data_IF_109545388630
#
_entry.id   IF_109545388630
#
_cell.length_a   1.000
_cell.length_b   1.000
_cell.length_c   1.000
_cell.angle_alpha   90.00
_cell.angle_beta   90.00
_cell.angle_gamma   90.00
#
_symmetry.space_group_name_H-M   'P 1'
#
loop_
_entity.id
_entity.type
_entity.pdbx_description
1 polymer ?
#
# COMPACT_ATOMS: atom_id res chain seq x y z
N UNK A 1 18.01 15.91 -6.08
CA UNK A 1 17.54 14.53 -5.40
C UNK A 1 18.61 13.67 -6.10
N UNK A 2 19.16 12.94 -5.71
CA UNK A 2 20.19 11.90 -6.17
C UNK A 2 19.75 10.56 -6.51
N UNK A 3 20.27 10.68 -8.13
CA UNK A 3 19.77 9.74 -9.15
C UNK A 3 19.02 8.38 -8.48
N UNK A 4 19.50 7.74 -7.70
CA UNK A 4 19.23 6.51 -7.33
C UNK A 4 17.88 6.75 -6.10
N UNK A 5 18.06 7.52 -5.68
CA UNK A 5 16.39 7.94 -4.94
C UNK A 5 15.52 8.40 -5.53
N UNK A 6 15.78 9.08 -6.90
CA UNK A 6 14.95 9.54 -7.81
C UNK A 6 14.13 8.14 -8.78
N UNK A 7 15.03 7.08 -8.94
CA UNK A 7 14.85 6.12 -9.50
C UNK A 7 13.55 5.45 -8.71
N UNK A 8 14.08 5.38 -7.35
CA UNK A 8 12.85 4.72 -5.91
C UNK A 8 11.89 5.53 -6.07
N UNK A 9 12.15 6.79 -6.22
CA UNK A 9 10.95 7.43 -5.86
C UNK A 9 9.96 7.35 -7.34
N UNK A 10 10.71 7.45 -8.50
CA UNK A 10 9.61 6.70 -9.69
C UNK A 10 9.12 5.52 -9.65
N UNK A 11 9.51 4.51 -9.50
CA UNK A 11 8.92 2.91 -9.38
C UNK A 11 7.46 2.90 -7.88
N UNK A 12 8.12 4.24 -7.02
CA UNK A 12 6.77 4.42 -5.79
C UNK A 12 5.85 5.08 -6.25
N UNK A 13 6.23 5.80 -7.18
CA UNK A 13 4.75 6.86 -8.44
C UNK A 13 3.88 5.26 -9.07
N UNK A 14 4.74 5.02 -9.87
CA UNK A 14 4.13 3.95 -10.13
C UNK A 14 2.70 2.98 -9.45
N UNK A 15 3.87 2.70 -8.25
CA UNK A 15 3.08 1.56 -6.80
C UNK A 15 1.79 2.98 -6.98
N UNK A 16 1.68 3.76 -6.49
CA UNK A 16 0.69 4.66 -5.56
C UNK A 16 -0.43 5.24 -7.08
N UNK A 17 -0.11 4.82 -8.68
CA UNK A 17 -0.94 5.06 -9.34
C UNK A 17 -1.61 3.66 -9.93
N UNK A 18 -1.16 2.01 -9.48
CA UNK A 18 -1.61 1.14 -9.66
C UNK A 18 -2.54 1.01 -8.18
N UNK A 19 -1.76 1.18 -7.15
CA UNK A 19 -3.19 1.39 -5.64
C UNK A 19 -4.07 2.44 -5.84
N UNK A 20 -4.30 3.40 -6.24
CA UNK A 20 -5.40 4.46 -7.26
C UNK A 20 -5.94 3.54 -8.29
N UNK A 21 -5.89 2.86 -8.62
CA UNK A 21 -6.58 2.29 -9.42
C UNK A 21 -7.45 0.95 -9.03
N UNK A 22 -6.28 0.44 -8.63
CA UNK A 22 -7.38 -0.74 -7.75
C UNK A 22 -8.40 0.11 -6.95
N UNK A 23 -7.77 0.41 -6.23
CA UNK A 23 -8.89 1.46 -5.07
C UNK A 23 -9.98 2.36 -6.17
N UNK A 24 -10.05 2.47 -7.03
CA UNK A 24 -10.84 3.19 -8.23
C UNK A 24 -12.42 1.88 -8.65
N UNK A 25 -11.22 0.46 -8.99
CA UNK A 25 -11.71 -0.26 -9.92
C UNK A 25 -12.51 -1.48 -8.97
N UNK A 26 -12.12 -1.32 -8.36
CA UNK A 26 -12.28 -2.34 -7.16
C UNK A 26 -13.62 -2.91 -6.81
N UNK A 27 -14.43 -4.15 -7.12
CA UNK A 27 -15.99 -4.65 -6.30
C UNK A 27 -14.97 -4.61 -5.02
N UNK A 28 -15.81 -3.56 -3.91
CA UNK A 28 -15.05 -4.01 -2.38
C UNK A 28 -15.90 -5.30 -1.66
N UNK A 29 -17.06 -5.24 -2.05
CA UNK A 29 -17.79 -6.24 -1.33
C UNK A 29 -17.27 -7.57 -1.27
N UNK A 30 -17.20 -7.57 -2.85
CA UNK A 30 -16.65 -9.08 -3.22
C UNK A 30 -15.93 -9.79 -2.09
N UNK A 31 -16.82 -11.22 -1.47
CA UNK A 31 -16.29 -11.96 -0.42
C UNK A 31 -14.85 -12.82 -1.38
N UNK A 32 -13.86 -13.07 -0.67
CA UNK A 32 -12.79 -13.80 -1.56
C UNK A 32 -12.03 -14.56 -0.03
N UNK A 33 -12.07 -15.99 -0.09
CA UNK A 33 -11.53 -16.66 0.94
C UNK A 33 -11.43 -15.89 2.26
N UNK A 34 -13.11 -15.88 2.48
CA UNK A 34 -13.52 -15.41 3.97
C UNK A 34 -13.23 -14.07 4.05
N UNK A 35 -13.09 -13.27 2.83
CA UNK A 35 -12.55 -11.69 3.46
C UNK A 35 -13.25 -11.28 2.08
N UNK A 36 -13.09 -9.29 2.33
CA UNK A 36 -14.02 -8.61 1.42
C UNK A 36 -12.52 -8.00 0.87
N UNK A 37 -13.14 -7.92 -0.50
CA UNK A 37 -11.81 -7.11 -0.97
C UNK A 37 -11.11 -5.94 -0.76
N UNK A 38 -12.23 -5.12 0.20
CA UNK A 38 -11.59 -3.58 0.39
C UNK A 38 -10.45 -4.39 1.85
N UNK A 39 -10.69 -5.55 2.44
CA UNK A 39 -9.76 -6.06 3.70
C UNK A 39 -8.31 -6.41 3.05
N UNK A 40 -8.29 -6.98 1.59
CA UNK A 40 -7.39 -6.81 1.25
C UNK A 40 -6.80 -5.47 0.37
N UNK A 41 -7.26 -4.71 0.11
CA UNK A 41 -6.56 -3.55 -0.02
C UNK A 41 -6.24 -2.47 0.88
N UNK A 42 -7.20 -2.57 2.22
CA UNK A 42 -6.48 -2.17 2.89
C UNK A 42 -5.22 -2.61 3.86
N UNK A 43 -5.22 -4.07 3.88
CA UNK A 43 -3.83 -4.47 4.37
C UNK A 43 -2.57 -4.68 4.00
N UNK A 44 -2.62 -4.59 2.08
CA UNK A 44 -0.93 -3.82 1.94
C UNK A 44 -0.90 -2.13 1.81
N UNK A 45 -2.02 -1.57 2.07
CA UNK A 45 -1.85 -0.08 2.25
C UNK A 45 -1.07 0.48 3.80
N UNK A 46 -1.70 -0.71 4.32
CA UNK A 46 -1.57 -0.72 6.49
C UNK A 46 -0.02 -0.91 6.58
N UNK A 47 0.34 -2.41 5.55
CA UNK A 47 1.75 -2.53 5.43
C UNK A 47 3.25 -1.42 5.08
N UNK A 48 2.07 -0.91 3.90
CA UNK A 48 2.87 -0.05 3.00
C UNK A 48 3.02 1.12 4.14
N UNK A 49 2.07 1.84 5.08
CA UNK A 49 1.96 2.61 6.06
C UNK A 49 2.85 2.57 6.74
N UNK A 50 3.02 0.85 8.09
CA UNK A 50 3.88 0.77 9.14
C UNK A 50 5.18 -0.03 8.59
N UNK A 51 5.59 0.21 7.46
CA UNK A 51 7.05 -1.01 7.12
C UNK A 51 7.68 -0.12 6.10
N UNK A 52 7.26 0.81 5.72
CA UNK A 52 7.93 1.54 4.71
C UNK A 52 9.30 2.51 5.26
N UNK A 53 8.97 3.26 6.23
CA UNK A 53 9.77 4.09 6.57
C UNK A 53 10.13 3.31 8.20
N UNK A 54 9.73 3.17 9.32
CA UNK A 54 10.32 2.60 10.42
C UNK A 54 9.21 1.59 10.80
N UNK A 55 9.19 0.63 10.90
CA UNK A 55 7.84 -0.20 11.41
C UNK A 55 7.91 -0.08 13.06
N UNK A 56 8.92 -0.01 13.80
CA UNK A 56 9.24 0.22 14.84
C UNK A 56 8.72 0.95 16.37
N UNK A 57 8.52 1.94 15.53
CA UNK A 57 8.16 3.68 15.59
C UNK A 57 7.20 4.01 15.26
N UNK A 58 6.34 2.96 14.40
CA UNK A 58 5.26 3.10 13.79
C UNK A 58 4.07 2.93 15.08
N UNK A 59 2.88 4.40 14.67
CA UNK A 59 1.67 4.56 15.43
C UNK A 59 0.97 4.22 14.59
N UNK A 60 -0.64 3.66 14.90
CA UNK A 60 -1.46 3.45 13.88
C UNK A 60 -2.04 4.75 14.09
N UNK A 61 -2.26 5.95 12.79
CA UNK A 61 -3.17 6.34 13.59
C UNK A 61 -4.86 6.53 12.18
N UNK A 62 -4.76 5.62 11.73
CA UNK A 62 -6.60 5.35 10.65
C UNK A 62 -7.75 5.34 11.37
N UNK A 63 -7.47 4.56 12.97
CA UNK A 63 -9.07 4.41 13.29
C UNK A 63 -9.86 6.07 13.56
N UNK A 64 -8.31 6.48 14.47
CA UNK A 64 -8.76 8.12 14.95
C UNK A 64 -9.05 9.22 13.27
N UNK A 65 -8.01 8.84 12.67
CA UNK A 65 -8.38 9.93 11.26
C UNK A 65 -9.31 9.47 10.28
N UNK A 66 -9.51 8.29 9.98
CA UNK A 66 -10.51 7.82 8.92
C UNK A 66 -11.38 6.26 9.81
N UNK A 67 -11.49 6.43 10.91
CA UNK A 67 -12.57 5.14 11.03
C UNK A 67 -12.30 3.82 11.05
N UNK A 68 -11.06 3.41 10.18
CA UNK A 68 -11.18 1.79 10.10
C UNK A 68 -10.18 1.70 11.31
N UNK A 69 -10.56 0.34 12.00
CA UNK A 69 -10.06 -0.07 12.72
C UNK A 69 -8.37 -0.97 12.49
N UNK A 70 -7.52 -0.84 12.88
CA UNK A 70 -6.46 -1.41 12.51
C UNK A 70 -6.13 -3.19 12.25
N UNK A 71 -7.06 -3.91 13.36
CA UNK A 71 -7.38 -5.07 12.86
C UNK A 71 -8.10 -5.82 11.55
N UNK A 72 -8.58 -5.02 11.08
CA UNK A 72 -9.04 -4.84 9.55
C UNK A 72 -8.32 -5.38 8.63
N UNK A 73 -7.06 -5.09 8.99
CA UNK A 73 -5.58 -5.44 7.94
C UNK A 73 -5.14 -6.96 8.21
N UNK A 74 -5.78 -7.35 9.17
CA UNK A 74 -5.13 -8.92 9.63
C UNK A 74 -6.24 -9.69 8.33
N UNK A 75 -5.65 -10.43 7.29
CA UNK A 75 -6.33 -10.99 6.70
C UNK A 75 -5.86 -12.86 6.65
N UNK A 76 -5.04 -13.33 7.37
CA UNK A 76 -4.64 -14.33 7.41
C UNK A 76 -5.35 -14.98 9.09
N UNK A 77 -6.09 -15.80 9.21
CA UNK A 77 -6.84 -17.17 10.56
C UNK A 77 -5.85 -17.28 11.26
N UNK A 78 -4.93 -17.38 10.95
CA UNK A 78 -4.03 -17.82 11.94
C UNK A 78 -3.14 -16.58 12.97
N UNK A 79 -3.41 -15.45 12.64
CA UNK A 79 -2.75 -14.56 13.03
C UNK A 79 -4.01 -13.65 14.41
N UNK A 80 -2.75 -13.13 15.40
CA UNK A 80 -3.69 -12.62 16.46
C UNK A 80 -5.06 -11.61 16.00
N UNK A 81 -5.86 -10.85 16.71
CA UNK A 81 -6.24 -9.91 16.13
C UNK A 81 -7.40 -9.71 14.67
N UNK A 82 -7.22 -11.45 14.38
CA UNK A 82 -7.68 -11.45 12.95
C UNK A 82 -9.41 -11.75 13.29
N UNK A 83 -10.07 -11.17 12.40
CA UNK A 83 -12.03 -11.29 12.90
C UNK A 83 -11.96 -11.46 11.55
N UNK A 84 -13.12 -12.54 11.69
CA UNK A 84 -13.66 -12.99 10.29
C UNK A 84 -14.96 -12.47 10.45
N UNK A 85 -15.23 -10.95 9.97
CA UNK A 85 -16.48 -10.50 9.35
C UNK A 85 -16.70 -10.08 8.18
N UNK A 86 -17.24 -10.63 7.19
CA UNK A 86 -17.62 -9.75 5.97
C UNK A 86 -18.55 -8.75 5.78
N UNK A 87 -19.19 -8.70 6.54
CA UNK A 87 -20.38 -7.71 6.46
C UNK A 87 -19.65 -6.20 7.11
N UNK A 88 -18.61 -6.24 7.47
CA UNK A 88 -17.50 -4.96 7.69
C UNK A 88 -16.75 -4.72 5.99
N UNK A 89 -17.30 -3.23 5.60
CA UNK A 89 -16.38 -3.45 4.35
C UNK A 89 -15.61 -1.65 4.50
N UNK A 90 -14.75 -1.83 4.02
CA UNK A 90 -13.92 -0.20 4.23
C UNK A 90 -14.83 0.04 2.98
N UNK A 91 -15.19 1.57 3.10
CA UNK A 91 -15.57 2.25 1.70
C UNK A 91 -14.22 2.95 1.04
N UNK A 92 -14.90 3.14 -0.14
CA UNK A 92 -13.55 3.51 -0.98
C UNK A 92 -13.38 5.21 -0.84
N UNK A 93 -14.16 5.83 0.18
CA UNK A 93 -13.86 7.04 0.70
C UNK A 93 -12.92 6.81 1.81
N UNK A 94 -12.77 6.13 2.54
CA UNK A 94 -12.39 5.66 3.53
C UNK A 94 -10.71 5.17 3.03
N UNK A 95 -10.24 4.22 2.15
CA UNK A 95 -9.47 3.71 1.65
C UNK A 95 -8.41 4.42 0.67
N UNK A 96 -9.73 5.83 -0.03
CA UNK A 96 -8.85 6.67 -0.77
C UNK A 96 -8.41 7.85 0.51
N UNK A 97 -8.94 7.89 1.08
CA UNK A 97 -8.62 9.11 2.27
C UNK A 97 -6.94 8.34 2.89
N UNK A 98 -7.22 7.31 3.12
CA UNK A 98 -6.09 6.79 3.91
C UNK A 98 -4.69 6.55 3.05
N UNK A 99 -5.12 5.93 1.40
CA UNK A 99 -3.78 6.11 0.70
C UNK A 99 -2.89 7.48 0.36
N UNK A 100 -4.20 8.68 0.14
CA UNK A 100 -3.74 10.14 0.35
C UNK A 100 -2.77 10.11 1.38
N UNK A 101 -3.30 9.98 2.96
CA UNK A 101 -2.39 10.07 3.86
C UNK A 101 -1.40 9.27 3.67
N UNK A 102 -0.95 7.81 3.45
CA UNK A 102 0.24 7.16 3.40
C UNK A 102 1.33 7.64 2.00
N UNK A 103 0.51 7.90 1.07
CA UNK A 103 1.24 8.69 -0.09
C UNK A 103 1.77 10.14 0.53
N UNK A 104 1.04 10.70 0.99
CA UNK A 104 2.01 12.19 1.44
C UNK A 104 2.78 11.68 2.46
N UNK A 105 2.66 10.89 3.59
CA UNK A 105 3.96 10.93 4.34
C UNK A 105 5.30 10.09 3.57
N UNK A 106 5.33 8.93 2.66
CA UNK A 106 6.15 8.53 2.13
C UNK A 106 6.80 9.39 1.16
N UNK A 107 5.84 11.00 0.54
CA UNK A 107 6.59 11.76 -0.33
C UNK A 107 7.32 12.83 0.45
N UNK A 108 6.69 12.93 1.43
CA UNK A 108 7.48 14.12 2.11
C UNK A 108 9.10 12.75 2.82
N UNK A 109 9.36 11.65 3.07
CA UNK A 109 9.93 10.79 3.64
C UNK A 109 11.15 10.79 2.79
N UNK A 110 10.49 10.68 1.15
CA UNK A 110 11.35 10.94 0.33
C UNK A 110 12.26 12.27 -0.23
N UNK A 111 11.55 13.19 0.23
CA UNK A 111 12.55 14.79 0.75
C UNK A 111 13.23 15.01 1.82
N UNK A 112 13.52 13.72 2.61
CA UNK A 112 14.40 13.73 3.43
C UNK A 112 15.80 13.10 3.45
N UNK A 113 15.05 12.07 2.45
CA UNK A 113 16.17 10.85 2.33
C UNK A 113 17.75 10.92 1.56
N UNK A 114 18.62 10.77 1.68
CA UNK A 114 19.88 10.54 1.02
C UNK A 114 20.28 9.27 0.94
N UNK A 115 21.62 9.36 0.05
CA UNK A 115 21.96 7.87 -0.45
C UNK A 115 22.62 7.04 0.66
N UNK A 116 23.74 7.94 1.69
CA UNK A 116 24.01 7.12 2.92
C UNK A 116 22.60 6.33 3.45
N UNK A 117 21.27 7.34 3.69
CA UNK A 117 20.49 6.51 4.92
C UNK A 117 19.95 5.76 4.05
N UNK A 118 20.14 5.29 2.52
CA UNK A 118 19.53 3.68 2.76
C UNK A 118 19.85 2.97 3.08
N UNK A 119 21.25 3.02 3.11
CA UNK A 119 21.97 1.30 4.20
C UNK A 119 21.99 1.70 5.16
N UNK A 120 21.62 2.18 5.85
CA UNK A 120 20.97 2.61 7.21
C UNK A 120 19.61 2.13 7.84
N UNK A 121 20.16 1.58 9.38
CA UNK A 121 19.02 1.18 10.08
C UNK A 121 18.16 2.21 10.36
N UNK A 122 16.37 2.10 10.42
CA UNK A 122 15.86 3.29 11.32
C UNK A 122 16.41 2.85 12.83
N UNK A 123 15.61 3.59 13.29
CA UNK A 123 16.15 3.64 15.30
C UNK A 123 15.35 1.92 15.28
N UNK A 124 16.00 1.43 16.39
CA UNK A 124 15.52 0.20 16.62
C UNK A 124 14.94 -0.92 16.00
N UNK A 125 15.18 -0.48 14.33
CA UNK A 125 14.99 -1.44 13.34
C UNK A 125 16.07 -2.58 13.19
N UNK A 126 16.04 -3.82 12.60
CA UNK A 126 17.05 -4.48 12.35
C UNK A 126 17.55 -4.41 10.96
N UNK A 127 16.78 -4.12 9.55
CA UNK A 127 16.54 -3.90 8.26
C UNK A 127 16.91 -2.33 7.73
N UNK A 128 17.66 -2.04 6.96
CA UNK A 128 17.89 -1.03 6.28
C UNK A 128 16.71 -0.22 5.69
N UNK A 129 16.91 0.95 5.49
CA UNK A 129 16.10 1.62 4.59
C UNK A 129 15.43 1.19 3.50
N UNK A 130 16.86 1.05 2.50
CA UNK A 130 16.68 -0.02 1.64
C UNK A 130 15.72 -1.44 1.51
N UNK A 131 16.29 -2.36 2.33
CA UNK A 131 15.50 -3.48 2.38
C UNK A 131 13.91 -3.04 3.03
N UNK A 132 13.69 -2.08 3.45
CA UNK A 132 11.83 -1.75 3.78
C UNK A 132 11.39 -1.07 2.85
N UNK A 133 12.29 -0.63 1.99
CA UNK A 133 11.33 -0.07 0.66
C UNK A 133 11.31 -1.28 -0.70
N UNK A 134 12.37 -2.03 -0.77
CA UNK A 134 12.21 -3.16 -1.32
C UNK A 134 11.10 -4.22 -0.54
N UNK A 135 11.52 -4.34 0.55
CA UNK A 135 10.29 -5.41 1.13
C UNK A 135 8.66 -4.88 1.18
N UNK A 136 8.56 -3.47 0.50
CA UNK A 136 7.30 -2.91 0.69
C UNK A 136 6.87 -2.73 -1.26
N UNK A 137 7.74 -2.74 -1.78
CA UNK A 137 7.78 -2.76 -3.53
C UNK A 137 7.09 -4.54 -3.73
N UNK A 138 7.83 -5.68 -2.94
CA UNK A 138 7.41 -7.09 -3.67
C UNK A 138 5.90 -6.94 -2.91
N UNK A 139 5.66 -6.69 -1.34
CA UNK A 139 4.70 -6.90 -0.71
C UNK A 139 3.09 -6.62 -1.58
N UNK A 140 3.56 -5.18 -1.83
CA UNK A 140 2.62 -4.71 -2.66
C UNK A 140 2.05 -5.24 -3.60
N UNK A 141 2.91 -5.42 -5.10
CA UNK A 141 3.08 -6.21 -6.19
C UNK A 141 2.32 -7.43 -6.11
N UNK A 142 2.49 -8.17 -5.01
CA UNK A 142 2.02 -9.75 -4.78
C UNK A 142 0.59 -9.07 -4.66
N UNK A 143 -0.39 -8.51 -3.32
CA UNK A 143 -1.37 -7.97 -3.24
C UNK A 143 -2.17 -7.30 -4.01
N UNK A 144 -1.87 -6.42 -5.09
CA UNK A 144 -2.42 -5.61 -5.96
C UNK A 144 -2.90 -6.78 -6.75
N UNK A 145 -1.84 -7.51 -7.36
CA UNK A 145 -2.10 -8.98 -7.99
C UNK A 145 -3.58 -9.27 -7.37
N UNK A 146 -3.51 -9.91 -6.26
CA UNK A 146 -4.61 -10.65 -5.72
C UNK A 146 -5.86 -9.70 -5.99
N UNK A 147 -6.25 -8.40 -5.49
CA UNK A 147 -7.00 -7.54 -5.63
C UNK A 147 -7.17 -7.46 -7.58
N UNK A 148 -6.54 -7.28 -7.89
CA UNK A 148 -6.88 -7.32 -9.10
C UNK A 148 -7.54 -8.31 -9.78
N UNK A 149 -6.79 -9.64 -9.70
CA UNK A 149 -7.86 -11.03 -10.26
C UNK A 149 -9.25 -11.17 -9.40
N UNK A 150 -9.51 -10.82 -8.19
CA UNK A 150 -10.44 -10.78 -7.33
C UNK A 150 -11.42 -9.77 -8.42
N UNK A 151 -11.39 -8.77 -8.62
CA UNK A 151 -11.91 -7.07 -9.18
C UNK A 151 -12.58 -8.24 -10.82
N UNK A 152 -11.35 -8.49 -11.64
CA UNK A 152 -11.65 -9.34 -13.07
C UNK A 152 -12.69 -10.13 -12.23
N UNK A 153 -12.44 -11.25 -11.40
CA UNK A 153 -13.71 -12.07 -11.67
C UNK A 153 -14.95 -12.23 -11.24
N UNK A 154 -14.75 -10.74 -10.19
CA UNK A 154 -16.26 -10.31 -10.17
C UNK A 154 -16.91 -9.22 -10.93
N UNK A 155 -15.83 -8.83 -11.72
CA UNK A 155 -16.76 -7.38 -12.79
C UNK A 155 -16.28 -7.86 -14.14
N UNK A 156 -15.67 -8.67 -14.53
CA UNK A 156 -14.93 -9.04 -16.24
C UNK A 156 -14.02 -8.13 -16.98
N UNK A 157 -13.66 -6.64 -15.81
CA UNK A 157 -12.82 -6.05 -15.76
C UNK A 157 -11.40 -6.24 -15.64
N UNK A 158 -10.29 -5.70 -16.34
CA UNK A 158 -9.01 -6.11 -15.99
C UNK A 158 -8.63 -4.33 -15.52
N UNK A 159 -7.92 -4.39 -14.27
CA UNK A 159 -7.32 -3.18 -13.81
C UNK A 159 -6.41 -2.79 -14.73
N UNK A 160 -6.60 -1.61 -15.07
CA UNK A 160 -5.08 -0.91 -15.78
C UNK A 160 -3.71 -0.95 -14.68
N UNK A 161 -3.31 -1.27 -15.48
CA UNK A 161 -1.53 -1.89 -14.82
C UNK A 161 -0.90 -0.71 -15.62
N UNK A 162 0.23 0.21 -14.63
CA UNK A 162 1.29 1.07 -14.80
C UNK A 162 2.51 0.49 -14.16
N UNK A 163 3.04 0.23 -15.82
CA UNK A 163 4.43 0.02 -15.37
C UNK A 163 5.62 1.18 -15.82
N UNK A 164 6.86 0.63 -15.97
CA UNK A 164 7.95 2.11 -16.53
C UNK A 164 7.33 2.95 -17.52
N UNK A 165 7.22 2.44 -18.56
CA UNK A 165 6.43 3.35 -19.45
C UNK A 165 5.12 4.53 -19.16
N UNK A 166 4.56 3.92 -18.37
CA UNK A 166 3.64 4.73 -18.03
C UNK A 166 4.16 6.26 -17.16
N UNK A 167 5.09 6.15 -16.86
CA UNK A 167 5.98 7.41 -16.13
C UNK A 167 6.57 8.64 -16.90
N UNK A 168 6.47 7.99 -18.32
CA UNK A 168 6.87 8.77 -19.36
C UNK A 168 6.09 9.80 -19.96
N UNK A 169 4.48 9.01 -19.92
CA UNK A 169 3.49 9.67 -20.65
C UNK A 169 3.09 10.90 -19.56
N UNK A 170 3.61 10.80 -17.99
CA UNK A 170 3.27 11.95 -17.48
C UNK A 170 4.27 13.30 -17.55
N UNK A 171 5.26 12.39 -17.81
CA UNK A 171 6.31 14.35 -17.97
C UNK A 171 6.23 14.74 -19.32
N UNK A 172 5.47 14.24 -19.82
CA UNK A 172 4.90 14.24 -21.55
C UNK A 172 3.81 15.55 -21.38
N UNK A 173 2.98 15.63 -20.87
CA UNK A 173 2.12 16.19 -20.26
C UNK A 173 2.17 17.24 -19.41
#
# INVERSE_FOLDING_TARGET
MEEIIKQIKNQQEINFMNIKEQIQKANLEIVFDAENNSRYIFHYLHSMDRFFINPVGYVYEGEKLFGIPENLSVIDPKREGYEKDTSVVISREQLTAYFEHVKSKIENYFETLTVEMLLEKPEGCEYTRLELILAQFRHLMWHVGVSSAITFASKSEWNEFTGLSGLRKMCEK
#
